data_IF_444097053778
#
_entry.id   IF_444097053778
#
_cell.length_a   1.000
_cell.length_b   1.000
_cell.length_c   1.000
_cell.angle_alpha   90.00
_cell.angle_beta   90.00
_cell.angle_gamma   90.00
#
_symmetry.space_group_name_H-M   'P 1'
#
loop_
_entity.id
_entity.type
_entity.pdbx_description
1 polymer ?
#
# COMPACT_ATOMS: atom_id res chain seq x y z
N UNK A 1 1.67 -15.15 -12.22
CA UNK A 1 0.67 -13.65 -11.96
C UNK A 1 1.94 -12.34 -12.15
N UNK A 2 1.04 -11.53 -13.16
CA UNK A 2 2.24 -10.53 -13.09
C UNK A 2 1.07 -8.89 -12.20
N UNK A 3 2.37 -8.31 -11.40
CA UNK A 3 1.90 -7.19 -10.65
C UNK A 3 2.77 -5.82 -11.37
N UNK A 4 2.17 -4.67 -11.70
CA UNK A 4 2.51 -3.73 -12.04
C UNK A 4 2.61 -2.69 -11.38
N UNK A 5 3.79 -2.08 -10.81
CA UNK A 5 3.83 -1.16 -10.21
C UNK A 5 3.71 0.44 -10.90
N UNK A 6 2.54 0.79 -9.90
CA UNK A 6 2.01 2.07 -11.12
C UNK A 6 2.21 3.01 -9.28
N UNK A 7 2.64 4.57 -10.11
CA UNK A 7 2.41 5.64 -9.01
C UNK A 7 1.39 6.68 -9.22
N UNK A 8 0.59 6.56 -10.09
CA UNK A 8 -0.81 7.27 -10.05
C UNK A 8 -2.03 6.62 -10.51
N UNK A 9 -3.20 6.99 -10.71
CA UNK A 9 -4.06 6.41 -10.89
C UNK A 9 -4.22 6.28 -12.84
N UNK A 10 -3.46 7.53 -13.11
CA UNK A 10 -3.42 7.07 -14.75
C UNK A 10 -2.65 6.40 -14.66
N UNK A 11 -2.00 5.54 -14.17
CA UNK A 11 -0.85 4.66 -14.67
C UNK A 11 -1.28 3.29 -14.81
N UNK A 12 -2.43 3.32 -13.36
CA UNK A 12 -3.34 2.27 -12.81
C UNK A 12 -3.82 2.11 -14.49
N UNK A 13 -4.79 2.98 -15.10
CA UNK A 13 -5.70 3.34 -16.12
C UNK A 13 -4.99 2.39 -17.29
N UNK A 14 -3.49 2.74 -17.44
CA UNK A 14 -2.85 2.54 -18.89
C UNK A 14 -2.62 0.59 -18.38
N UNK A 15 -2.15 0.25 -17.46
CA UNK A 15 -2.45 -0.97 -16.88
C UNK A 15 -3.44 -1.65 -17.64
N UNK A 16 -4.42 -1.10 -17.22
CA UNK A 16 -5.71 -1.88 -17.22
C UNK A 16 -6.25 -2.20 -19.04
N UNK A 17 -6.00 -0.69 -19.50
CA UNK A 17 -5.89 -0.54 -21.40
C UNK A 17 -5.05 -1.90 -21.71
N UNK A 18 -4.04 -1.84 -21.03
CA UNK A 18 -3.29 -2.84 -22.16
C UNK A 18 -3.53 -4.54 -21.32
N UNK A 19 -4.57 -4.33 -20.55
CA UNK A 19 -5.09 -5.87 -20.16
C UNK A 19 -4.21 -6.21 -18.57
N UNK A 20 -3.79 -5.76 -17.88
CA UNK A 20 -3.35 -5.82 -16.84
C UNK A 20 -4.15 -6.37 -15.70
N UNK A 21 -3.80 -6.90 -14.79
CA UNK A 21 -4.82 -7.15 -13.82
C UNK A 21 -4.64 -7.64 -12.38
N UNK A 22 -3.71 -6.83 -12.04
CA UNK A 22 -3.47 -6.62 -10.52
C UNK A 22 -2.07 -5.32 -10.69
N UNK A 23 -2.25 -4.33 -9.75
CA UNK A 23 -0.87 -3.31 -9.77
C UNK A 23 -0.61 -3.39 -7.84
N UNK A 24 0.18 -2.85 -7.77
CA UNK A 24 0.68 -2.31 -6.52
C UNK A 24 0.79 -0.97 -7.05
N UNK A 25 -0.17 0.24 -6.15
CA UNK A 25 -0.53 1.30 -6.04
C UNK A 25 0.31 2.10 -4.83
N UNK A 26 1.01 3.25 -5.78
CA UNK A 26 1.96 3.82 -4.79
C UNK A 26 1.99 5.44 -5.13
N UNK A 27 2.46 5.83 -4.20
CA UNK A 27 2.51 7.91 -4.78
C UNK A 27 4.17 7.66 -4.55
N UNK A 28 4.59 8.72 -5.25
CA UNK A 28 6.30 9.21 -4.91
C UNK A 28 7.47 8.32 -5.21
N UNK A 29 6.93 7.34 -6.44
CA UNK A 29 8.10 6.73 -6.73
C UNK A 29 9.33 6.77 -6.50
N UNK A 30 9.61 8.44 -7.03
CA UNK A 30 11.18 8.83 -7.16
C UNK A 30 12.11 8.55 -5.52
N UNK A 31 11.09 8.25 -4.23
CA UNK A 31 11.51 8.28 -2.93
C UNK A 31 11.50 6.71 -2.80
N UNK A 32 11.38 5.77 -3.98
CA UNK A 32 10.93 4.68 -3.36
C UNK A 32 9.71 3.56 -3.37
N UNK A 33 8.60 4.73 -3.34
CA UNK A 33 7.01 4.28 -3.05
C UNK A 33 6.99 4.56 -1.89
N UNK A 34 5.33 5.45 -1.78
CA UNK A 34 4.99 5.62 -0.64
C UNK A 34 3.46 5.66 -0.40
N UNK A 35 2.80 5.39 0.82
CA UNK A 35 1.52 5.77 0.12
C UNK A 35 0.66 6.51 -0.85
N UNK A 36 -0.38 5.71 -1.22
CA UNK A 36 -1.35 5.78 -2.60
C UNK A 36 -2.00 7.06 -1.47
N UNK A 37 -2.59 8.00 -2.24
CA UNK A 37 -3.86 9.03 -1.93
C UNK A 37 -4.92 8.21 -2.06
N UNK A 38 -5.81 8.34 -0.79
CA UNK A 38 -7.28 7.76 -0.97
C UNK A 38 -7.96 8.30 -2.69
N UNK A 39 -8.02 9.40 -3.17
CA UNK A 39 -8.77 9.57 -3.96
C UNK A 39 -8.13 8.84 -5.00
N UNK A 40 -6.94 8.45 -5.73
CA UNK A 40 -6.23 7.74 -6.51
C UNK A 40 -6.85 6.44 -6.35
N UNK A 41 -6.69 5.53 -5.25
CA UNK A 41 -7.47 4.02 -4.67
C UNK A 41 -9.00 4.46 -5.29
N UNK A 42 -9.38 5.17 -5.05
CA UNK A 42 -11.16 5.39 -5.25
C UNK A 42 -11.51 5.55 -6.30
N UNK A 43 -10.07 6.04 -7.48
CA UNK A 43 -10.61 6.37 -8.65
C UNK A 43 -10.48 5.04 -9.37
N UNK A 44 -9.20 4.25 -9.14
CA UNK A 44 -8.72 3.09 -9.26
C UNK A 44 -10.03 1.91 -9.59
N UNK A 45 -10.88 1.96 -8.10
CA UNK A 45 -11.52 0.77 -8.17
C UNK A 45 -12.96 1.45 -8.90
N UNK A 46 -13.23 2.39 -9.50
CA UNK A 46 -14.46 3.02 -9.75
C UNK A 46 -14.12 2.51 -11.50
N UNK A 47 -12.98 3.08 -12.15
CA UNK A 47 -13.22 2.90 -13.37
C UNK A 47 -12.32 1.05 -13.94
N UNK A 48 -12.00 0.83 -13.05
CA UNK A 48 -10.88 -0.71 -13.64
C UNK A 48 -11.53 -1.69 -12.60
N UNK A 49 -11.48 -2.87 -13.00
CA UNK A 49 -11.61 -4.00 -12.21
C UNK A 49 -10.51 -4.75 -11.59
N UNK A 50 -9.09 -3.66 -11.67
CA UNK A 50 -7.82 -4.40 -11.10
C UNK A 50 -7.71 -4.66 -10.04
N UNK A 51 -6.83 -5.96 -9.60
CA UNK A 51 -6.41 -5.73 -8.27
C UNK A 51 -5.72 -5.00 -7.75
N UNK A 52 -5.83 -4.81 -6.49
CA UNK A 52 -5.22 -3.57 -6.50
C UNK A 52 -4.00 -3.76 -4.87
N UNK A 53 -3.05 -3.97 -4.54
CA UNK A 53 -2.66 -3.93 -3.75
C UNK A 53 -1.82 -2.37 -2.73
N UNK A 54 -1.53 -2.00 -1.76
CA UNK A 54 -1.66 -0.58 -1.74
C UNK A 54 -0.46 -0.50 -0.84
N UNK A 55 0.47 0.55 -1.35
CA UNK A 55 1.72 0.63 -0.41
C UNK A 55 1.17 1.53 0.94
N UNK A 56 1.69 0.83 1.65
CA UNK A 56 1.90 1.73 3.45
C UNK A 56 3.00 1.94 3.62
N UNK A 57 3.31 3.15 3.70
CA UNK A 57 4.91 3.74 3.95
C UNK A 57 4.86 5.03 3.98
N UNK A 58 5.12 5.59 5.10
CA UNK A 58 4.87 6.91 5.64
C UNK A 58 5.91 7.64 5.27
N UNK A 59 6.97 7.62 4.69
CA UNK A 59 8.34 8.35 4.32
C UNK A 59 9.40 7.50 4.22
N UNK A 60 9.94 7.86 2.81
CA UNK A 60 11.13 7.05 2.70
C UNK A 60 12.32 7.04 3.63
N UNK A 61 13.56 6.51 3.39
CA UNK A 61 15.18 6.26 4.47
C UNK A 61 14.26 4.85 5.74
N UNK A 62 14.07 3.77 4.95
CA UNK A 62 14.38 2.79 6.13
C UNK A 62 12.77 2.01 6.16
N UNK A 63 12.89 1.33 7.00
CA UNK A 63 11.93 0.59 7.90
C UNK A 63 11.16 0.53 9.17
N UNK A 64 12.24 1.32 10.10
CA UNK A 64 12.48 0.87 11.42
C UNK A 64 11.45 2.38 11.44
N UNK A 65 10.48 2.80 12.25
CA UNK A 65 9.54 3.70 12.70
C UNK A 65 9.15 3.80 13.82
N UNK A 66 9.39 5.53 13.64
CA UNK A 66 8.88 6.21 15.17
C UNK A 66 7.32 5.62 15.68
N UNK A 67 7.26 5.76 16.77
CA UNK A 67 5.97 5.25 17.36
C UNK A 67 4.57 6.08 16.55
N UNK A 68 4.41 7.11 16.32
CA UNK A 68 3.47 8.01 15.94
C UNK A 68 3.59 7.55 14.34
N UNK A 69 4.96 7.47 13.69
CA UNK A 69 4.88 7.08 12.19
C UNK A 69 3.99 6.22 12.11
N UNK A 70 4.18 4.99 13.04
CA UNK A 70 4.01 3.57 12.78
C UNK A 70 2.33 3.99 13.37
N UNK A 71 1.78 4.74 13.80
CA UNK A 71 0.06 4.96 14.50
C UNK A 71 -0.15 5.19 13.10
N UNK A 72 0.32 6.53 12.65
CA UNK A 72 0.24 6.55 11.07
C UNK A 72 -0.34 5.77 9.82
N UNK A 73 0.49 5.06 10.10
CA UNK A 73 0.45 4.16 9.13
C UNK A 73 -0.69 2.83 9.00
N UNK A 74 -0.78 2.61 10.46
CA UNK A 74 -2.15 1.50 11.11
C UNK A 74 -3.46 2.34 10.56
N UNK A 75 -3.31 3.82 10.89
CA UNK A 75 -4.65 4.66 9.79
C UNK A 75 -4.71 4.26 8.87
N UNK A 76 -3.32 5.02 7.86
CA UNK A 76 -3.97 5.00 6.70
C UNK A 76 -4.58 3.52 6.33
N UNK A 77 -3.48 1.94 6.64
CA UNK A 77 -3.89 1.03 6.41
C UNK A 77 -5.66 0.58 6.51
N UNK A 78 -6.07 0.93 7.52
CA UNK A 78 -7.81 0.70 7.86
C UNK A 78 -8.21 1.39 6.82
N UNK A 79 -8.32 2.94 6.32
CA UNK A 79 -8.23 3.46 5.71
C UNK A 79 -8.54 2.98 4.45
N UNK A 80 -7.11 2.70 3.52
CA UNK A 80 -7.37 1.81 2.29
C UNK A 80 -8.02 1.02 2.11
N UNK A 81 -8.01 0.20 3.52
CA UNK A 81 -8.85 -1.29 3.56
C UNK A 81 -10.74 -0.85 3.30
N UNK A 82 -11.08 0.70 4.29
CA UNK A 82 -12.46 0.49 4.00
C UNK A 82 -12.31 1.29 2.54
N UNK A 83 -11.71 1.50 1.66
CA UNK A 83 -12.41 2.28 0.70
C UNK A 83 -11.73 1.18 -0.66
N UNK A 84 -11.36 -0.20 -0.29
CA UNK A 84 -11.37 -1.44 -1.18
C UNK A 84 -10.43 -1.21 -1.35
N UNK A 85 -9.50 -1.30 -0.85
CA UNK A 85 -8.02 -2.12 -1.76
C UNK A 85 -7.90 -3.41 -1.30
N UNK A 86 -7.44 -4.47 -2.32
CA UNK A 86 -7.80 -5.62 -2.10
C UNK A 86 -6.01 -6.14 -1.30
N UNK A 87 -5.44 -5.61 -0.57
CA UNK A 87 -4.54 -5.93 0.09
C UNK A 87 -3.38 -4.79 0.29
N UNK A 88 -2.35 -5.21 0.97
CA UNK A 88 -1.16 -3.40 1.22
C UNK A 88 0.16 -4.38 1.08
N UNK A 89 0.81 -3.29 0.69
CA UNK A 89 2.51 -4.04 0.63
C UNK A 89 3.30 -3.15 1.77
N UNK A 90 3.96 -3.42 2.69
CA UNK A 90 4.47 -3.09 3.91
C UNK A 90 5.61 -3.69 4.51
N UNK A 91 6.56 -2.95 5.18
CA UNK A 91 7.52 -4.31 6.01
C UNK A 91 8.31 -3.34 7.03
N UNK A 92 8.25 -4.00 8.57
CA UNK A 92 8.71 -3.23 9.63
C UNK A 92 10.04 -4.20 10.10
N UNK A 93 11.03 -3.15 10.59
CA UNK A 93 12.38 -3.88 10.94
C UNK A 93 12.53 -3.33 12.35
N UNK A 94 13.25 -3.98 12.96
CA UNK A 94 13.90 -2.97 14.32
C UNK A 94 15.14 -2.17 13.68
N UNK A 95 15.91 -1.86 14.84
CA UNK A 95 16.69 -0.66 14.93
C UNK A 95 18.02 -1.85 14.71
N UNK A 96 17.61 -3.60 15.18
CA UNK A 96 18.64 -3.99 14.39
C UNK A 96 18.64 -4.74 13.25
N UNK A 97 17.33 -4.07 12.62
CA UNK A 97 17.58 -4.51 11.08
C UNK A 97 17.31 -5.73 10.59
N UNK A 98 16.27 -6.33 12.01
CA UNK A 98 15.57 -8.01 11.78
C UNK A 98 14.14 -7.18 11.85
N UNK A 99 13.35 -8.29 11.25
CA UNK A 99 11.64 -8.49 11.31
C UNK A 99 11.02 -7.81 12.86
N UNK A 100 10.32 -6.74 12.63
CA UNK A 100 9.99 -6.37 13.59
C UNK A 100 8.67 -7.04 13.78
N UNK A 101 8.51 -8.17 14.32
CA UNK A 101 7.24 -9.35 14.39
C UNK A 101 6.23 -8.91 15.12
N UNK A 102 6.22 -8.04 16.18
CA UNK A 102 5.15 -7.53 16.64
C UNK A 102 4.31 -6.76 15.69
N UNK A 103 4.62 -5.26 14.98
CA UNK A 103 4.36 -4.73 13.97
C UNK A 103 3.57 -5.11 12.48
N UNK A 104 4.90 -6.51 12.20
CA UNK A 104 4.14 -7.39 11.04
C UNK A 104 2.96 -8.19 11.67
N UNK A 105 3.14 -8.50 12.83
CA UNK A 105 1.59 -9.36 13.09
C UNK A 105 0.51 -8.84 12.84
N UNK A 106 0.46 -7.27 13.70
CA UNK A 106 -0.76 -6.66 13.76
C UNK A 106 -1.59 -6.47 12.66
N UNK A 107 -0.51 -5.75 11.34
CA UNK A 107 -0.76 -5.42 10.24
C UNK A 107 -1.38 -6.40 9.58
N UNK A 108 -0.78 -7.44 9.61
CA UNK A 108 -1.49 -9.06 8.98
C UNK A 108 -2.97 -9.30 9.62
N UNK A 109 -2.77 -9.46 11.12
CA UNK A 109 -4.23 -9.29 11.90
C UNK A 109 -5.32 -8.92 10.87
N UNK A 110 -4.64 -7.03 11.05
CA UNK A 110 -5.36 -5.86 10.68
C UNK A 110 -6.37 -6.10 9.02
N UNK A 111 -5.36 -6.34 8.21
CA UNK A 111 -5.72 -6.84 7.09
C UNK A 111 -6.97 -8.07 7.07
N UNK A 112 -6.57 -9.10 8.06
CA UNK A 112 -7.49 -10.16 7.64
C UNK A 112 -9.03 -9.88 8.51
N UNK A 113 -9.12 -9.01 9.29
CA UNK A 113 -10.49 -8.48 10.22
C UNK A 113 -11.13 -7.70 9.51
N UNK A 114 -10.36 -6.46 8.59
CA UNK A 114 -10.96 -5.53 7.82
C UNK A 114 -10.95 -5.58 6.83
N UNK A 115 -10.55 -6.94 5.96
CA UNK A 115 -10.29 -6.95 4.67
C UNK A 115 -10.72 -7.82 3.94
#
# INVERSE_FOLDING_TARGET
MLEVCCGSFEDALIVHECGGRRIELNSALPLGGLTPSLGSLILVKQYTDLEVMSMVRVREAGFCYRPYQYEQMLEELKLLLAYGTDGAVFGFLTEEREIDLSRTKEFVQTIHEEG
#
